data_IF_596642161621
#
_entry.id   IF_596642161621
#
_cell.length_a   1.000
_cell.length_b   1.000
_cell.length_c   1.000
_cell.angle_alpha   90.00
_cell.angle_beta   90.00
_cell.angle_gamma   90.00
#
_symmetry.space_group_name_H-M   'P 1'
#
loop_
_entity.id
_entity.type
_entity.pdbx_description
1 polymer ?
#
# COMPACT_ATOMS: atom_id res chain seq x y z
N UNK A 1 3.27 10.54 -5.74
CA UNK A 1 3.31 11.27 -7.03
C UNK A 1 5.32 11.47 -6.18
N UNK A 2 5.63 10.75 -7.18
CA UNK A 2 7.44 11.13 -6.66
C UNK A 2 7.65 12.40 -7.22
N UNK A 3 7.85 13.79 -6.67
CA UNK A 3 8.36 15.13 -6.77
C UNK A 3 9.84 14.35 -7.04
N UNK A 4 10.04 14.16 -8.31
CA UNK A 4 11.93 14.08 -8.91
C UNK A 4 12.22 15.46 -8.38
N UNK A 5 12.92 16.13 -7.73
CA UNK A 5 13.88 17.48 -7.85
C UNK A 5 15.22 17.47 -8.84
N UNK A 6 14.35 17.74 -10.03
CA UNK A 6 15.91 17.88 -11.37
C UNK A 6 16.36 18.57 -10.97
N UNK A 7 16.44 19.80 -10.24
CA UNK A 7 17.28 20.74 -9.55
C UNK A 7 17.20 21.28 -8.49
N UNK A 8 18.50 21.57 -7.65
CA UNK A 8 18.47 22.51 -6.41
C UNK A 8 18.00 23.86 -6.92
N UNK A 9 16.40 24.44 -6.17
CA UNK A 9 15.79 25.42 -5.97
C UNK A 9 16.24 26.06 -4.68
N UNK A 10 16.87 26.81 -4.33
CA UNK A 10 17.19 27.26 -3.06
C UNK A 10 18.44 27.34 -2.50
N UNK A 11 18.63 27.97 -1.25
CA UNK A 11 19.80 27.64 -0.48
C UNK A 11 19.61 26.26 0.43
N UNK A 12 20.72 26.12 0.57
CA UNK A 12 21.01 24.39 1.28
C UNK A 12 20.41 24.82 2.60
N UNK A 13 19.39 23.74 2.63
CA UNK A 13 18.51 23.02 4.25
C UNK A 13 19.76 23.18 5.38
N UNK A 14 19.72 23.70 6.54
CA UNK A 14 20.45 23.43 7.36
C UNK A 14 20.37 22.36 8.51
N UNK A 15 21.36 21.53 9.01
CA UNK A 15 21.10 20.80 10.52
C UNK A 15 19.79 20.67 11.29
N UNK A 16 19.90 21.58 11.66
CA UNK A 16 18.50 22.93 12.21
C UNK A 16 17.35 22.80 11.70
N UNK A 17 17.15 22.76 10.78
CA UNK A 17 15.81 22.90 10.13
C UNK A 17 15.68 21.10 9.18
N UNK A 18 16.42 20.68 9.04
CA UNK A 18 16.35 19.20 9.14
C UNK A 18 15.64 18.60 10.40
N UNK A 19 16.08 19.07 11.54
CA UNK A 19 15.69 18.27 13.30
C UNK A 19 14.55 18.86 13.32
N UNK A 20 14.37 19.87 13.10
CA UNK A 20 12.91 20.65 13.44
C UNK A 20 11.99 19.67 12.36
N UNK A 21 12.10 19.28 11.58
CA UNK A 21 11.09 18.25 10.47
C UNK A 21 10.95 17.07 11.29
N UNK A 22 12.12 16.33 11.39
CA UNK A 22 11.98 15.32 12.25
C UNK A 22 11.41 15.34 13.58
N UNK A 23 11.59 16.44 14.38
CA UNK A 23 10.82 16.70 15.73
C UNK A 23 9.57 16.92 15.76
N UNK A 24 9.04 17.38 14.67
CA UNK A 24 7.54 17.83 14.54
C UNK A 24 6.94 16.62 13.98
N UNK A 25 7.68 15.90 13.05
CA UNK A 25 6.78 15.05 12.92
C UNK A 25 7.07 13.89 13.97
N UNK A 26 7.91 13.65 14.86
CA UNK A 26 7.78 12.91 15.80
C UNK A 26 6.87 12.81 17.38
N UNK A 27 6.68 14.13 17.32
CA UNK A 27 5.33 14.84 18.41
C UNK A 27 3.94 14.19 17.92
N UNK A 28 3.85 13.98 16.55
CA UNK A 28 2.55 13.23 16.51
C UNK A 28 2.04 12.14 16.45
N UNK A 29 3.48 11.19 16.75
CA UNK A 29 2.98 9.67 16.82
C UNK A 29 3.90 9.12 17.28
N UNK A 30 3.10 8.47 18.53
CA UNK A 30 3.43 7.28 19.27
C UNK A 30 4.73 5.68 18.70
N UNK A 31 3.91 5.99 17.37
CA UNK A 31 4.65 5.15 16.84
C UNK A 31 5.84 5.35 15.49
N UNK A 32 5.78 6.40 16.06
CA UNK A 32 7.23 6.93 15.25
C UNK A 32 8.76 6.47 15.85
N UNK A 33 8.33 5.92 16.73
CA UNK A 33 10.02 5.38 17.50
C UNK A 33 10.56 3.80 16.38
N UNK A 34 8.98 3.12 16.49
CA UNK A 34 9.27 2.24 15.62
C UNK A 34 9.74 2.41 14.28
N UNK A 35 9.28 3.19 13.57
CA UNK A 35 9.48 3.69 12.20
C UNK A 35 10.49 4.00 11.35
N UNK A 36 11.33 4.73 12.36
CA UNK A 36 12.80 5.51 12.77
C UNK A 36 13.36 4.41 12.83
N UNK A 37 13.91 2.46 12.40
CA UNK A 37 14.56 1.83 12.52
C UNK A 37 14.28 1.67 11.38
N UNK A 38 13.08 1.77 11.02
CA UNK A 38 12.96 1.55 9.30
C UNK A 38 13.44 2.22 7.67
N UNK A 39 14.08 3.70 8.61
CA UNK A 39 14.07 4.59 8.00
C UNK A 39 13.40 5.86 7.92
N UNK A 40 12.13 5.65 8.26
CA UNK A 40 10.77 6.60 8.05
C UNK A 40 10.04 7.19 9.14
N UNK A 41 9.45 8.17 8.93
CA UNK A 41 8.44 8.67 9.90
C UNK A 41 6.85 9.16 9.14
N UNK A 42 5.96 8.52 9.61
CA UNK A 42 4.65 8.95 9.06
C UNK A 42 4.22 10.69 9.74
N UNK A 43 3.80 11.09 8.95
CA UNK A 43 3.53 12.40 9.55
C UNK A 43 2.17 13.15 9.35
N UNK A 44 1.30 13.69 9.96
CA UNK A 44 -0.08 13.80 9.77
C UNK A 44 -0.88 14.31 8.52
N UNK A 45 -1.70 13.57 8.25
CA UNK A 45 -2.32 13.33 6.64
C UNK A 45 -1.70 12.52 6.61
N UNK A 46 -0.70 11.43 6.29
CA UNK A 46 -0.58 10.38 6.31
C UNK A 46 0.73 10.56 5.09
N UNK A 47 1.54 11.56 5.44
CA UNK A 47 2.59 11.79 4.51
C UNK A 47 3.75 10.78 5.20
N UNK A 48 4.63 10.66 4.12
CA UNK A 48 5.79 9.68 4.52
C UNK A 48 7.08 10.41 4.67
N UNK A 49 7.67 10.31 5.84
CA UNK A 49 9.54 10.94 5.78
C UNK A 49 10.30 9.88 5.50
N UNK A 50 11.00 9.68 4.75
CA UNK A 50 12.14 8.91 4.59
C UNK A 50 13.44 9.74 5.47
N UNK A 51 14.40 9.03 6.05
CA UNK A 51 15.44 9.77 6.47
C UNK A 51 16.60 8.83 6.14
N UNK A 52 17.64 9.73 5.87
CA UNK A 52 18.60 9.90 5.51
C UNK A 52 20.07 10.22 6.66
N UNK A 53 21.34 9.27 6.94
CA UNK A 53 21.79 9.86 7.45
C UNK A 53 22.35 9.16 8.58
N UNK A 54 23.03 9.10 9.78
CA UNK A 54 23.88 7.90 10.64
C UNK A 54 22.95 7.46 11.11
N UNK A 55 22.92 6.03 11.21
CA UNK A 55 21.81 4.91 12.45
C UNK A 55 22.82 5.01 13.72
N UNK A 56 22.64 4.86 14.83
CA UNK A 56 23.13 4.47 15.73
C UNK A 56 21.58 3.92 17.11
N UNK A 57 22.51 2.70 17.39
CA UNK A 57 21.45 2.43 18.22
C UNK A 57 19.88 1.83 17.83
N UNK A 58 18.86 2.43 18.54
CA UNK A 58 17.82 2.30 18.60
C UNK A 58 17.26 3.33 17.00
N UNK A 59 18.08 4.28 16.51
CA UNK A 59 17.37 5.62 15.94
C UNK A 59 18.65 6.37 14.78
N UNK A 60 18.19 7.28 14.89
CA UNK A 60 19.18 8.32 13.56
C UNK A 60 19.90 8.93 14.59
N UNK A 61 21.20 8.68 14.60
CA UNK A 61 21.85 9.98 15.92
C UNK A 61 21.98 11.29 14.43
N UNK A 62 21.80 11.32 13.87
CA UNK A 62 22.08 12.39 12.42
C UNK A 62 21.35 12.06 11.32
N UNK A 63 20.68 13.21 11.02
CA UNK A 63 20.12 12.95 9.59
C UNK A 63 20.47 14.09 8.87
N UNK A 64 21.22 13.54 7.26
CA UNK A 64 21.56 14.83 6.54
C UNK A 64 20.87 14.70 5.96
N UNK A 65 19.60 13.93 5.02
CA UNK A 65 18.59 14.53 4.26
C UNK A 65 17.07 13.35 4.55
N UNK A 66 16.21 14.06 3.82
CA UNK A 66 14.56 13.85 3.78
C UNK A 66 14.39 13.69 2.53
N UNK A 67 13.23 12.55 2.40
CA UNK A 67 11.98 12.60 1.48
C UNK A 67 11.32 12.27 1.71
N UNK A 68 10.48 13.85 1.47
CA UNK A 68 8.76 13.53 2.00
C UNK A 68 8.41 13.45 0.95
N UNK A 69 7.23 12.45 1.02
CA UNK A 69 5.95 11.79 -0.09
C UNK A 69 5.16 12.57 0.76
N UNK A 70 4.26 13.52 0.04
CA UNK A 70 2.75 13.87 0.03
C UNK A 70 1.67 12.53 -0.37
N UNK A 71 1.30 12.16 0.87
CA UNK A 71 -0.07 11.20 0.57
C UNK A 71 -1.26 12.34 0.00
N UNK A 72 -1.42 11.42 -0.98
CA UNK A 72 -2.54 12.34 -1.57
C UNK A 72 -3.99 11.02 -1.43
N UNK A 73 -5.30 11.57 -1.05
CA UNK A 73 -6.60 10.64 -0.90
C UNK A 73 -7.62 11.16 -2.30
N UNK A 74 -7.46 10.36 -3.09
CA UNK A 74 -8.35 10.64 -4.36
C UNK A 74 -9.72 9.46 -4.94
N UNK A 75 -10.54 10.28 -4.95
CA UNK A 75 -11.86 9.64 -4.98
C UNK A 75 -12.38 9.30 -6.61
N UNK A 76 -12.99 8.39 -6.84
CA UNK A 76 -13.41 8.30 -7.72
C UNK A 76 -12.96 7.67 -9.28
N UNK A 77 -11.25 7.77 -8.88
CA UNK A 77 -10.54 6.99 -9.77
C UNK A 77 -10.21 5.49 -10.36
N UNK A 78 -11.29 4.95 -9.36
CA UNK A 78 -11.73 3.52 -9.95
C UNK A 78 -12.96 3.31 -10.52
N UNK A 79 -13.77 4.14 -10.49
CA UNK A 79 -15.08 4.42 -10.97
C UNK A 79 -15.27 3.59 -12.56
N UNK A 80 -14.38 2.76 -13.31
CA UNK A 80 -14.45 2.03 -14.68
C UNK A 80 -13.86 0.94 -14.25
N UNK A 81 -13.89 0.41 -12.88
CA UNK A 81 -13.35 -1.05 -12.61
C UNK A 81 -14.79 -1.49 -11.73
N UNK A 82 -15.33 -2.89 -12.56
CA UNK A 82 -16.23 -3.48 -12.03
C UNK A 82 -15.90 -4.40 -10.29
N UNK A 83 -16.84 -4.11 -9.98
CA UNK A 83 -16.99 -5.17 -8.53
C UNK A 83 -17.15 -5.99 -8.14
N UNK A 84 -16.82 -6.78 -9.13
CA UNK A 84 -17.32 -8.41 -9.26
C UNK A 84 -16.56 -9.49 -8.33
N UNK A 85 -15.37 -9.12 -8.83
CA UNK A 85 -14.40 -10.78 -8.95
C UNK A 85 -12.83 -10.25 -8.32
N UNK A 86 -12.08 -10.73 -8.21
CA UNK A 86 -10.58 -10.69 -7.25
C UNK A 86 -10.21 -9.70 -8.80
N UNK A 87 -9.15 -8.92 -8.52
CA UNK A 87 -8.41 -8.07 -8.93
C UNK A 87 -6.79 -8.10 -8.76
N UNK A 88 -6.11 -7.99 -9.48
CA UNK A 88 -4.73 -7.65 -9.59
C UNK A 88 -4.52 -6.30 -10.13
N UNK A 89 -3.91 -5.23 -9.36
CA UNK A 89 -3.12 -3.88 -9.96
C UNK A 89 -1.81 -3.83 -10.27
N UNK A 90 -1.52 -3.94 -11.70
CA UNK A 90 0.14 -4.25 -12.29
C UNK A 90 0.44 -2.62 -12.13
N UNK A 91 1.29 -2.19 -12.23
CA UNK A 91 2.29 -1.05 -12.33
C UNK A 91 3.48 -0.73 -12.22
N UNK A 92 3.71 -0.21 -12.58
CA UNK A 92 5.57 0.48 -11.97
C UNK A 92 5.68 0.61 -10.83
N UNK A 93 6.82 0.93 -10.38
CA UNK A 93 6.69 1.53 -9.13
C UNK A 93 6.24 3.52 -8.76
N UNK A 94 5.54 4.14 -8.19
CA UNK A 94 5.22 5.41 -8.63
C UNK A 94 3.87 5.34 -9.62
N UNK A 95 3.53 4.42 -10.29
CA UNK A 95 2.38 4.82 -11.29
C UNK A 95 1.10 5.36 -10.09
N UNK A 96 0.96 4.70 -9.22
CA UNK A 96 -0.38 5.19 -8.51
C UNK A 96 -1.12 3.94 -8.12
N UNK A 97 -0.33 2.56 -8.06
CA UNK A 97 -1.12 1.56 -7.42
C UNK A 97 -2.11 1.49 -6.27
N UNK A 98 -1.33 1.73 -4.79
CA UNK A 98 -1.96 2.34 -3.39
C UNK A 98 -3.10 3.22 -3.75
N UNK A 99 -2.89 4.55 -4.70
CA UNK A 99 -3.99 5.29 -4.56
C UNK A 99 -5.29 4.44 -5.24
N UNK A 100 -5.00 4.00 -6.57
CA UNK A 100 -6.19 3.52 -7.21
C UNK A 100 -6.61 2.30 -6.34
N UNK A 101 -5.80 1.32 -5.75
CA UNK A 101 -6.37 0.46 -4.76
C UNK A 101 -7.42 0.68 -3.50
N UNK A 102 -6.84 1.94 -2.33
CA UNK A 102 -7.55 2.73 -1.85
C UNK A 102 -8.51 3.57 -2.26
N UNK A 103 -9.45 3.78 -3.26
CA UNK A 103 -10.51 4.43 -3.83
C UNK A 103 -11.22 2.81 -4.46
N UNK A 104 -10.83 1.75 -4.92
CA UNK A 104 -11.29 1.09 -5.05
C UNK A 104 -11.54 0.20 -3.73
N UNK A 105 -11.04 -0.15 -2.88
CA UNK A 105 -11.38 -0.18 -1.52
C UNK A 105 -12.81 0.17 -1.37
N UNK A 106 -13.04 1.76 -0.89
CA UNK A 106 -13.73 2.45 -0.75
C UNK A 106 -14.72 2.19 -1.80
N UNK A 107 -14.99 1.79 -2.93
CA UNK A 107 -15.97 1.21 -3.46
C UNK A 107 -16.28 0.23 -2.91
N UNK A 108 -15.50 -1.15 -3.19
CA UNK A 108 -15.81 -2.27 -2.24
C UNK A 108 -16.64 -2.12 -0.78
N UNK A 109 -15.91 -1.28 -0.54
CA UNK A 109 -17.12 -0.57 1.14
C UNK A 109 -18.50 -0.42 0.98
N UNK A 110 -18.53 0.05 0.01
CA UNK A 110 -19.63 0.98 0.00
C UNK A 110 -21.12 0.18 -1.14
N UNK A 111 -20.22 -0.80 -1.64
CA UNK A 111 -21.38 -1.83 -2.24
C UNK A 111 -21.79 -3.01 -1.14
N UNK A 112 -23.26 -3.28 -1.54
CA UNK A 112 -23.68 -4.93 -0.81
C UNK A 112 -23.14 -6.09 -0.44
N UNK A 113 -21.91 -6.25 -1.59
CA UNK A 113 -20.82 -6.84 -0.89
C UNK A 113 -20.01 -6.37 0.20
N UNK A 114 -20.11 -5.36 0.59
CA UNK A 114 -19.25 -4.44 1.58
C UNK A 114 -18.15 -4.62 2.43
N UNK A 115 -17.83 -5.79 2.87
CA UNK A 115 -16.92 -6.46 3.99
C UNK A 115 -15.80 -6.57 3.56
N UNK A 116 -14.69 -5.98 3.75
CA UNK A 116 -13.46 -5.57 3.42
C UNK A 116 -12.99 -5.68 4.47
N UNK A 117 -11.31 -6.31 4.65
CA UNK A 117 -10.32 -6.88 5.42
C UNK A 117 -9.20 -5.79 4.41
N UNK A 118 -8.42 -4.95 5.21
CA UNK A 118 -7.18 -4.40 4.68
C UNK A 118 -6.12 -5.02 5.37
N UNK A 119 -5.09 -5.89 4.68
CA UNK A 119 -3.77 -5.69 5.56
C UNK A 119 -3.01 -5.30 5.22
N UNK A 120 -2.29 -4.23 5.50
CA UNK A 120 -1.54 -3.00 5.63
C UNK A 120 -0.01 -2.93 6.54
N UNK A 121 0.63 -3.66 5.73
CA UNK A 121 2.03 -4.39 6.64
C UNK A 121 2.53 -2.97 7.10
N UNK A 122 2.79 -1.53 6.25
CA UNK A 122 3.90 -0.87 5.94
C UNK A 122 2.64 0.47 6.41
N UNK A 123 1.49 0.81 6.78
CA UNK A 123 0.75 1.42 6.90
C UNK A 123 0.65 2.61 5.41
N UNK A 124 0.68 2.17 4.56
CA UNK A 124 0.53 3.13 3.36
C UNK A 124 -0.43 2.90 2.39
N UNK A 125 -1.88 2.33 2.89
CA UNK A 125 -2.96 2.11 2.36
C UNK A 125 -3.84 3.28 3.13
N UNK A 126 -4.01 2.69 4.15
CA UNK A 126 -4.64 3.64 5.24
C UNK A 126 -3.84 4.14 6.50
N UNK A 127 -3.36 4.74 6.46
CA UNK A 127 -1.67 5.40 7.25
C UNK A 127 -2.60 5.59 8.72
N UNK A 128 -2.19 5.46 9.72
CA UNK A 128 -2.44 5.77 11.24
C UNK A 128 -1.87 7.00 11.35
N UNK A 129 -2.41 8.05 11.97
CA UNK A 129 -1.62 9.35 12.75
C UNK A 129 -2.62 9.94 14.10
N UNK A 130 -1.98 9.66 15.06
CA UNK A 130 -2.57 10.09 16.27
C UNK A 130 -4.15 9.00 16.71
N UNK A 131 -3.73 7.85 16.38
CA UNK A 131 -4.64 6.29 16.85
C UNK A 131 -5.88 7.05 15.99
N UNK A 132 -5.68 7.76 14.51
CA UNK A 132 -7.15 8.12 13.65
C UNK A 132 -6.77 7.39 12.10
N UNK A 133 -7.34 6.98 11.45
CA UNK A 133 -6.85 6.65 10.17
C UNK A 133 -6.76 8.32 9.19
N UNK A 134 -5.57 8.83 8.79
CA UNK A 134 -5.59 9.51 7.54
C UNK A 134 -6.63 9.69 6.36
N UNK A 135 -6.94 8.81 5.96
CA UNK A 135 -7.80 8.51 4.65
C UNK A 135 -9.09 7.68 5.28
N UNK A 136 -10.47 8.11 4.45
CA UNK A 136 -11.92 7.74 4.51
C UNK A 136 -11.27 6.21 3.68
N UNK A 137 -11.90 5.03 4.45
CA UNK A 137 -11.73 3.63 3.81
C UNK A 137 -12.99 2.86 3.52
N UNK A 138 -13.62 3.72 4.00
CA UNK A 138 -15.65 3.40 3.64
C UNK A 138 -15.96 2.30 5.41
N UNK A 139 -17.48 2.47 5.31
CA UNK A 139 -18.03 2.08 6.34
C UNK A 139 -17.43 0.81 6.51
N UNK A 140 -17.74 -0.53 5.43
CA UNK A 140 -17.03 -1.56 5.62
C UNK A 140 -15.76 -2.16 5.28
N UNK A 141 -14.79 -1.29 6.17
CA UNK A 141 -13.67 -1.46 5.86
C UNK A 141 -13.02 -1.50 6.98
N UNK A 142 -12.44 -2.74 7.51
CA UNK A 142 -11.50 -2.96 8.67
C UNK A 142 -10.08 -2.80 8.29
N UNK A 143 -8.60 -2.41 9.22
CA UNK A 143 -7.53 -1.98 8.76
C UNK A 143 -6.73 -2.61 9.68
N UNK A 144 -5.90 -3.89 9.01
CA UNK A 144 -5.07 -4.18 10.23
C UNK A 144 -3.88 -3.99 9.93
N UNK A 145 -2.75 -3.53 11.02
CA UNK A 145 -1.25 -2.75 10.46
C UNK A 145 -0.54 -3.62 11.11
N UNK A 146 1.21 -3.35 10.57
CA UNK A 146 2.08 -3.59 11.64
C UNK A 146 2.44 -5.37 11.50
N UNK A 147 1.74 -6.08 10.93
CA UNK A 147 1.71 -7.71 10.64
C UNK A 147 2.35 -7.86 8.87
N UNK A 148 3.35 -8.81 8.92
CA UNK A 148 3.29 -9.27 7.25
C UNK A 148 1.96 -9.66 6.84
N UNK A 149 2.13 -9.84 4.96
CA UNK A 149 0.86 -10.01 4.56
C UNK A 149 -0.13 -11.45 4.90
N UNK A 150 1.15 -12.26 4.72
CA UNK A 150 0.73 -13.37 5.28
C UNK A 150 0.14 -13.74 6.71
N UNK A 151 1.04 -13.26 7.84
CA UNK A 151 0.27 -13.31 8.94
C UNK A 151 -0.92 -12.59 9.17
N UNK A 152 -1.59 -11.79 8.53
CA UNK A 152 -2.46 -10.09 8.95
C UNK A 152 -3.47 -11.28 7.77
N UNK A 153 -3.49 -12.09 6.90
CA UNK A 153 -4.11 -12.61 6.05
C UNK A 153 -5.04 -13.73 6.75
N UNK A 154 -4.38 -14.16 7.26
CA UNK A 154 -4.58 -15.49 7.85
C UNK A 154 -5.70 -15.46 9.55
N UNK A 155 -4.86 -13.72 10.07
CA UNK A 155 -5.34 -14.01 10.72
C UNK A 155 -6.95 -12.80 11.10
N UNK A 156 -7.07 -12.23 9.65
CA UNK A 156 -8.45 -11.49 9.42
C UNK A 156 -9.26 -12.59 8.83
N UNK A 157 -8.87 -13.38 8.40
CA UNK A 157 -9.60 -14.90 7.74
C UNK A 157 -10.59 -15.57 8.72
N UNK A 158 -9.76 -15.61 9.65
CA UNK A 158 -10.76 -16.51 10.97
C UNK A 158 -10.79 -15.42 12.28
N UNK A 159 -10.78 -14.31 12.55
CA UNK A 159 -11.11 -13.52 13.32
C UNK A 159 -12.26 -12.74 12.95
N UNK A 160 -12.34 -12.02 11.36
CA UNK A 160 -13.54 -11.36 10.61
C UNK A 160 -13.98 -12.06 9.94
N UNK A 161 -13.94 -12.71 8.97
CA UNK A 161 -14.77 -13.27 8.08
C UNK A 161 -14.73 -12.54 6.75
N UNK A 162 -13.89 -11.58 6.20
CA UNK A 162 -14.22 -11.02 5.08
C UNK A 162 -14.67 -11.45 3.85
N UNK A 163 -15.81 -10.86 2.98
CA UNK A 163 -15.82 -10.73 1.54
C UNK A 163 -14.72 -10.88 1.00
N UNK A 164 -13.79 -9.57 1.11
CA UNK A 164 -12.62 -9.10 0.43
C UNK A 164 -11.41 -9.08 1.60
N UNK A 165 -10.41 -9.45 0.77
CA UNK A 165 -8.97 -9.28 1.40
C UNK A 165 -8.59 -7.73 0.48
N UNK A 166 -7.88 -7.31 1.22
CA UNK A 166 -7.02 -5.51 0.25
C UNK A 166 -5.61 -6.02 0.88
N UNK A 167 -4.89 -6.54 -0.22
CA UNK A 167 -3.37 -6.32 0.14
C UNK A 167 -2.26 -5.14 -0.97
N UNK A 168 -1.59 -4.71 -0.21
CA UNK A 168 -0.52 -3.73 -0.87
C UNK A 168 0.70 -4.40 -1.88
N UNK A 169 1.35 -4.47 -2.61
CA UNK A 169 2.77 -4.77 -3.25
C UNK A 169 3.13 -6.08 -2.80
N UNK A 170 2.24 -7.28 -3.42
CA UNK A 170 3.09 -9.07 -3.26
C UNK A 170 4.27 -8.74 -3.65
N UNK A 171 5.35 -9.06 -2.89
CA UNK A 171 6.54 -9.63 -3.12
C UNK A 171 7.20 -10.68 -2.66
N UNK A 172 6.26 -11.63 -1.44
CA UNK A 172 6.98 -13.00 -1.32
C UNK A 172 6.27 -14.24 -1.50
N UNK A 173 6.72 -15.15 -1.99
CA UNK A 173 6.26 -16.44 -2.23
C UNK A 173 5.07 -17.06 -0.94
N UNK A 174 4.91 -16.55 0.42
CA UNK A 174 4.27 -16.26 1.49
C UNK A 174 3.11 -15.55 1.21
N UNK A 175 3.08 -14.35 0.81
CA UNK A 175 2.02 -13.32 0.24
C UNK A 175 0.89 -14.19 -1.06
N UNK A 176 1.46 -14.76 -1.63
CA UNK A 176 1.01 -15.54 -2.78
C UNK A 176 0.38 -16.56 -2.14
N UNK A 177 1.30 -17.46 -1.12
CA UNK A 177 0.84 -18.55 -0.83
C UNK A 177 -0.98 -18.68 0.20
N UNK A 178 -0.68 -17.27 0.77
CA UNK A 178 -1.83 -16.85 1.90
C UNK A 178 -2.76 -16.45 0.73
N UNK A 179 -2.69 -15.80 0.02
CA UNK A 179 -4.03 -15.22 -0.91
C UNK A 179 -4.41 -16.05 -1.80
N UNK A 180 -4.12 -17.73 -2.27
CA UNK A 180 -4.52 -18.97 -2.73
C UNK A 180 -5.06 -19.04 -1.70
N UNK A 181 -4.70 -19.52 -0.12
CA UNK A 181 -5.56 -19.76 1.12
C UNK A 181 -7.00 -19.13 1.01
N UNK A 182 -7.17 -17.58 0.81
CA UNK A 182 -8.06 -16.57 0.88
C UNK A 182 -8.98 -17.45 0.10
N UNK A 183 -8.30 -17.42 -1.80
CA UNK A 183 -9.41 -17.81 -2.41
C UNK A 183 -10.10 -18.89 -1.61
N UNK A 184 -9.70 -20.15 -1.72
CA UNK A 184 -9.71 -21.64 -0.97
C UNK A 184 -11.09 -21.14 0.09
N UNK A 185 -10.97 -20.60 1.17
CA UNK A 185 -11.96 -19.78 1.83
C UNK A 185 -12.95 -19.04 1.75
N UNK A 186 -13.14 -18.86 -0.45
CA UNK A 186 -14.36 -18.13 -0.30
C UNK A 186 -14.53 -16.79 -0.68
N UNK A 187 -13.02 -16.20 -0.13
CA UNK A 187 -12.61 -14.57 -0.18
C UNK A 187 -12.21 -14.33 -1.24
N UNK A 188 -12.77 -13.52 -1.94
CA UNK A 188 -12.02 -12.26 -2.91
C UNK A 188 -11.01 -11.51 -2.59
N UNK A 189 -10.45 -11.23 -3.72
CA UNK A 189 -9.03 -10.82 -3.31
C UNK A 189 -8.48 -9.21 -4.04
N UNK A 190 -8.18 -8.07 -3.35
CA UNK A 190 -8.04 -6.64 -4.28
C UNK A 190 -6.05 -6.99 -3.81
N UNK A 191 -5.23 -7.04 -4.81
CA UNK A 191 -3.56 -6.83 -4.66
C UNK A 191 -3.14 -5.45 -5.74
N UNK A 192 -1.94 -5.54 -5.23
CA UNK A 192 -0.90 -4.62 -6.12
C UNK A 192 0.55 -5.48 -6.31
N UNK A 193 0.69 -5.15 -7.58
CA UNK A 193 2.00 -5.83 -7.90
C UNK A 193 2.67 -5.28 -8.91
N UNK A 194 4.25 -5.18 -8.77
CA UNK A 194 4.75 -4.89 -9.75
C UNK A 194 5.13 -5.39 -10.99
N UNK A 195 4.58 -5.43 -11.82
CA UNK A 195 4.38 -5.72 -13.37
C UNK A 195 4.25 -4.14 -14.02
N UNK A 196 4.56 -4.83 -15.29
CA UNK A 196 4.19 -3.66 -16.73
C UNK A 196 3.19 -4.19 -17.52
N UNK A 197 2.91 -5.43 -17.29
CA UNK A 197 1.89 -6.43 -18.26
C UNK A 197 1.14 -7.82 -17.70
N UNK A 198 0.38 -8.33 -17.91
CA UNK A 198 -0.01 -9.56 -17.82
C UNK A 198 0.74 -10.60 -17.94
N UNK A 199 1.61 -10.24 -18.89
CA UNK A 199 2.42 -11.21 -19.73
C UNK A 199 3.61 -10.63 -18.68
N UNK A 200 4.38 -9.78 -18.41
CA UNK A 200 5.26 -9.95 -17.49
C UNK A 200 5.23 -10.33 -15.97
N UNK A 201 4.03 -10.19 -15.53
CA UNK A 201 3.70 -10.84 -14.27
C UNK A 201 3.73 -12.71 -14.56
N UNK A 202 3.35 -13.22 -15.84
CA UNK A 202 3.65 -14.75 -15.86
C UNK A 202 5.22 -14.77 -16.22
N UNK A 203 6.20 -13.78 -16.56
CA UNK A 203 7.67 -14.08 -16.66
C UNK A 203 8.55 -14.41 -15.27
N UNK A 204 7.74 -13.77 -14.01
CA UNK A 204 8.09 -13.63 -12.55
C UNK A 204 7.79 -14.88 -12.31
N UNK A 205 8.25 -15.72 -11.54
CA UNK A 205 8.35 -16.64 -10.51
C UNK A 205 7.43 -16.74 -9.37
N UNK A 206 8.24 -15.75 -8.57
CA UNK A 206 7.23 -15.45 -7.48
C UNK A 206 5.48 -15.22 -7.41
N UNK A 207 5.06 -15.23 -8.55
CA UNK A 207 3.81 -14.95 -8.71
C UNK A 207 2.85 -15.96 -9.64
N UNK A 208 3.88 -17.19 -9.78
CA UNK A 208 2.89 -18.53 -10.04
C UNK A 208 2.31 -18.97 -9.80
N UNK A 209 2.06 -18.94 -8.40
CA UNK A 209 0.93 -19.64 -7.19
C UNK A 209 -0.12 -18.65 -7.48
N UNK A 210 -0.71 -17.62 -7.63
CA UNK A 210 -1.39 -16.75 -7.98
C UNK A 210 -1.95 -17.14 -9.12
N UNK A 211 -1.18 -16.99 -10.34
CA UNK A 211 -1.63 -17.13 -11.16
C UNK A 211 -1.93 -18.81 -12.16
N UNK A 212 -1.32 -19.59 -11.22
CA UNK A 212 -1.85 -20.89 -11.80
C UNK A 212 -2.90 -21.69 -10.97
N UNK A 213 -3.66 -20.61 -9.52
CA UNK A 213 -4.77 -20.95 -9.05
C UNK A 213 -6.07 -20.61 -9.08
N UNK A 214 -5.54 -19.17 -9.98
CA UNK A 214 -6.68 -18.28 -10.74
C UNK A 214 -7.33 -17.74 -9.62
N UNK A 215 -6.62 -17.03 -8.49
CA UNK A 215 -7.12 -16.22 -7.66
C UNK A 215 -7.22 -14.66 -7.88
N UNK A 216 -6.71 -14.41 -9.23
CA UNK A 216 -7.26 -13.13 -9.96
C UNK A 216 -7.70 -13.61 -11.45
N UNK A 217 -8.93 -13.31 -11.78
CA UNK A 217 -9.41 -13.10 -13.27
C UNK A 217 -9.44 -12.09 -14.09
N UNK A 218 -9.01 -10.97 -13.32
CA UNK A 218 -8.95 -9.77 -14.18
C UNK A 218 -7.69 -8.67 -13.46
N UNK A 219 -6.70 -8.33 -14.68
CA UNK A 219 -5.62 -7.27 -14.40
C UNK A 219 -6.02 -5.80 -14.30
N UNK A 220 -5.94 -4.59 -13.86
CA UNK A 220 -5.86 -3.82 -13.85
C UNK A 220 -4.23 -2.87 -13.89
N UNK A 221 -4.18 -2.86 -15.15
CA UNK A 221 -2.31 -2.41 -15.60
C UNK A 221 -2.61 -0.66 -15.59
N UNK A 222 -1.73 -0.60 -14.75
CA UNK A 222 -1.56 1.18 -14.70
C UNK A 222 -0.48 1.69 -15.12
N UNK A 223 -0.87 2.73 -15.81
CA UNK A 223 0.41 3.39 -16.71
C UNK A 223 1.04 4.54 -16.15
N UNK A 224 2.23 5.13 -16.69
CA UNK A 224 3.40 5.89 -15.86
C UNK A 224 2.07 7.36 -16.22
N UNK A 225 1.10 7.65 -17.24
CA UNK A 225 0.33 8.61 -17.22
C UNK A 225 -0.77 9.20 -16.50
N UNK A 226 -0.85 7.69 -15.47
CA UNK A 226 -2.09 7.76 -14.43
C UNK A 226 -3.35 6.74 -15.47
N UNK A 227 -3.65 6.76 -16.32
CA UNK A 227 -4.37 5.85 -16.83
C UNK A 227 -3.92 4.48 -17.00
N UNK A 228 -5.23 3.80 -17.10
CA UNK A 228 -5.40 2.25 -16.88
C UNK A 228 -6.30 1.25 -17.60
N UNK A 229 -6.42 0.60 -18.10
CA UNK A 229 -7.04 -0.40 -18.79
C UNK A 229 -6.90 -1.90 -17.91
N UNK A 230 -7.98 -2.76 -18.62
CA UNK A 230 -8.20 -3.84 -18.26
C UNK A 230 -7.73 -5.18 -18.83
N UNK A 231 -7.20 -5.67 -18.21
CA UNK A 231 -6.49 -7.05 -18.90
C UNK A 231 -7.01 -8.31 -18.41
N UNK A 232 -7.61 -9.68 -19.24
CA UNK A 232 -7.95 -10.60 -18.83
C UNK A 232 -6.83 -11.17 -18.23
N UNK A 233 -6.70 -12.22 -17.22
CA UNK A 233 -5.60 -13.38 -16.54
C UNK A 233 -6.37 -14.55 -16.80
N UNK A 234 -5.50 -15.35 -18.45
CA UNK A 234 -5.72 -16.41 -18.31
C UNK A 234 -4.61 -17.06 -18.96
N UNK A 235 -4.92 -18.55 -17.86
CA UNK A 235 -3.68 -19.32 -17.81
C UNK A 235 -3.54 -20.22 -19.22
#
# INVERSE_FOLDING_TARGET
>A
TYLQRQSSVGEPITTEALSFVVNTACRYSPWNARSIHQGYLTAPGGHRIGLCGEAAGDGMRTVTSLCIRVAKDLHGISGRIPVQDSILILGAPGSGKTTLLRDYIRRISGSPMGSVCVVDERGEIFPFSGGKMCFDPGNGTDVMTGRSKAEGIDCVIRAMGPKWIAVDEITRPADCDALVQALWCGVKVVATAHAASVRDLFSRPVYRPIVDSGVFSTAVVLHTDKSYHLERITT
#
